data_IF_171267628659
#
_entry.id   IF_171267628659
#
_cell.length_a   1.000
_cell.length_b   1.000
_cell.length_c   1.000
_cell.angle_alpha   90.00
_cell.angle_beta   90.00
_cell.angle_gamma   90.00
#
_symmetry.space_group_name_H-M   'P 1'
#
loop_
_entity.id
_entity.type
_entity.pdbx_description
1 polymer ?
#
# COMPACT_ATOMS: atom_id res chain seq x y z
N UNK A 1 -3.25 -6.05 31.61
CA UNK A 1 -3.73 -4.76 30.65
C UNK A 1 -2.97 -4.39 29.88
N UNK A 2 -2.43 -5.03 28.85
CA UNK A 2 -1.83 -4.43 27.98
C UNK A 2 -2.51 -3.32 27.16
N UNK A 3 -1.88 -1.98 27.16
CA UNK A 3 -2.66 -1.09 26.18
C UNK A 3 -2.75 -1.52 24.45
N UNK A 4 -3.74 -1.63 23.69
CA UNK A 4 -3.38 -2.09 22.15
C UNK A 4 -2.68 -0.76 21.90
N UNK A 5 -1.53 -0.46 21.45
CA UNK A 5 -0.38 0.32 21.01
C UNK A 5 -0.87 -0.17 19.71
N UNK A 6 -2.50 0.67 19.24
CA UNK A 6 -2.13 -0.17 17.10
C UNK A 6 -1.50 0.80 16.55
N UNK A 7 -0.49 -0.24 15.66
CA UNK A 7 -0.26 0.46 15.31
C UNK A 7 -0.98 0.66 13.90
N UNK A 8 -1.19 2.23 13.49
CA UNK A 8 -1.93 2.54 12.33
C UNK A 8 -1.69 1.40 11.26
N UNK A 9 -2.82 0.95 11.23
CA UNK A 9 -3.29 -0.02 9.99
C UNK A 9 -2.66 0.51 8.32
N UNK A 10 -2.37 -0.27 7.21
CA UNK A 10 -2.17 -0.11 5.94
C UNK A 10 -3.18 0.90 5.67
N UNK A 11 -4.45 0.42 5.55
CA UNK A 11 -5.33 1.51 5.39
C UNK A 11 -5.22 2.66 5.42
N UNK A 12 -5.08 2.94 7.35
CA UNK A 12 -5.40 4.30 7.80
C UNK A 12 -4.19 5.21 7.41
N UNK A 13 -2.61 4.31 6.84
CA UNK A 13 -1.53 5.16 6.23
C UNK A 13 -2.31 5.45 4.91
N UNK A 14 -2.52 4.41 3.93
CA UNK A 14 -2.82 4.92 2.29
C UNK A 14 -4.09 6.19 2.61
N UNK A 15 -5.13 6.26 3.73
CA UNK A 15 -5.29 7.34 3.93
C UNK A 15 -5.41 8.76 4.14
N UNK A 16 -4.18 8.69 5.31
CA UNK A 16 -3.23 9.47 5.34
C UNK A 16 -2.45 9.55 4.33
N UNK A 17 -1.94 9.23 3.61
CA UNK A 17 -1.17 9.54 2.55
C UNK A 17 -2.15 9.87 1.25
N UNK A 18 -3.32 9.75 1.11
CA UNK A 18 -4.51 10.33 0.17
C UNK A 18 -4.36 11.94 1.10
N UNK A 19 -4.87 12.18 1.85
CA UNK A 19 -5.06 13.05 2.62
C UNK A 19 -3.73 14.33 2.52
N UNK A 20 -2.58 13.65 2.25
CA UNK A 20 -1.71 14.20 2.45
C UNK A 20 -1.14 14.88 1.39
N UNK A 21 -1.72 14.43 0.09
CA UNK A 21 -1.25 14.29 -1.25
C UNK A 21 -2.20 15.17 -1.46
N UNK A 22 -3.80 15.32 -1.31
CA UNK A 22 -4.61 16.28 -1.51
C UNK A 22 -4.37 17.86 -0.98
N UNK A 23 -4.15 17.83 0.25
CA UNK A 23 -3.77 19.02 1.22
C UNK A 23 -2.31 19.29 0.22
N UNK A 24 -0.83 18.62 -0.35
CA UNK A 24 -0.06 19.20 -1.08
C UNK A 24 -0.54 19.82 -1.99
N UNK A 25 -1.44 19.04 -3.38
CA UNK A 25 -1.67 19.22 -4.11
C UNK A 25 -2.51 20.98 -4.30
N UNK A 26 -3.71 20.72 -3.59
CA UNK A 26 -4.73 21.84 -3.01
C UNK A 26 -4.02 23.05 -2.32
N UNK A 27 -3.09 22.74 -1.73
CA UNK A 27 -1.82 23.86 -1.21
C UNK A 27 -1.97 24.56 -1.93
N UNK A 28 -1.39 23.98 -2.93
CA UNK A 28 -0.54 24.31 -3.87
C UNK A 28 -0.75 25.48 -4.59
N UNK A 29 -2.38 25.04 -5.08
CA UNK A 29 -3.48 25.37 -6.04
C UNK A 29 -3.40 26.73 -5.44
N UNK A 30 -4.01 26.57 -4.55
CA UNK A 30 -4.15 28.20 -3.78
C UNK A 30 -3.17 29.22 -3.16
N UNK A 31 -1.60 28.66 -3.27
CA UNK A 31 -0.37 29.39 -3.24
C UNK A 31 -0.74 30.07 -4.44
N UNK A 32 -1.07 29.78 -5.43
CA UNK A 32 -0.68 30.42 -6.66
C UNK A 32 -1.50 31.32 -7.31
N UNK A 33 -2.55 31.18 -6.60
CA UNK A 33 -3.95 31.58 -6.68
C UNK A 33 -3.90 32.89 -5.89
N UNK A 34 -3.25 32.93 -5.02
CA UNK A 34 -3.42 33.75 -3.56
C UNK A 34 -1.98 34.53 -3.97
N UNK A 35 -1.37 34.07 -4.59
CA UNK A 35 0.10 35.04 -5.00
C UNK A 35 -0.66 35.84 -6.25
N UNK A 36 -1.12 35.44 -7.04
CA UNK A 36 -1.95 36.53 -8.89
C UNK A 36 -2.94 37.07 -8.16
N UNK A 37 -3.50 36.80 -6.79
CA UNK A 37 -4.53 37.59 -6.12
C UNK A 37 -4.22 38.94 -5.64
N UNK A 38 -2.96 39.09 -5.43
CA UNK A 38 -1.79 40.05 -4.29
C UNK A 38 -2.10 39.38 -2.82
N UNK A 39 -2.73 37.94 -2.57
CA UNK A 39 -3.23 37.96 -1.39
C UNK A 39 -2.10 37.19 -0.32
N UNK A 40 -1.01 37.64 -0.15
CA UNK A 40 0.08 37.25 0.41
C UNK A 40 -0.15 36.48 1.61
N UNK A 41 -0.81 36.82 2.65
CA UNK A 41 -0.64 36.32 3.71
C UNK A 41 -1.63 34.58 3.85
N UNK A 42 -2.95 34.55 2.87
CA UNK A 42 -3.64 32.96 2.65
C UNK A 42 -2.74 32.50 2.05
N UNK A 43 -1.94 33.02 0.55
CA UNK A 43 -0.92 32.14 0.07
C UNK A 43 0.10 31.23 1.02
N UNK A 44 0.49 32.23 2.15
CA UNK A 44 1.80 31.48 2.98
C UNK A 44 1.34 30.54 3.79
N UNK A 45 -0.31 30.69 4.18
CA UNK A 45 -1.01 29.15 5.02
C UNK A 45 -1.02 28.51 4.00
N UNK A 46 -1.58 28.65 2.76
CA UNK A 46 -1.61 27.61 1.51
C UNK A 46 -0.40 26.76 1.31
N UNK A 47 0.77 27.66 1.54
CA UNK A 47 1.97 26.79 1.18
C UNK A 47 2.26 26.22 2.43
N UNK A 48 2.47 26.32 3.52
CA UNK A 48 2.20 25.69 5.08
C UNK A 48 0.86 24.38 4.84
N UNK A 49 0.12 24.43 4.58
CA UNK A 49 -0.78 23.37 4.32
C UNK A 49 0.02 22.31 3.76
N UNK A 50 0.35 22.82 2.14
CA UNK A 50 1.37 22.21 1.38
C UNK A 50 2.44 21.54 1.87
N UNK A 51 3.08 21.63 2.56
CA UNK A 51 4.37 21.54 2.95
C UNK A 51 3.78 20.49 4.38
N UNK A 52 3.29 20.61 5.13
CA UNK A 52 2.47 19.53 5.94
C UNK A 52 1.90 18.24 4.93
N UNK A 53 0.95 18.61 4.35
CA UNK A 53 0.27 17.72 2.96
C UNK A 53 1.35 16.83 2.44
N UNK A 54 2.64 17.31 2.12
CA UNK A 54 3.91 16.74 1.50
C UNK A 54 4.56 15.62 3.00
N UNK A 55 4.69 16.16 3.75
CA UNK A 55 4.85 15.36 4.91
C UNK A 55 4.07 13.89 5.56
N UNK A 56 3.14 14.28 5.13
CA UNK A 56 2.31 13.50 5.64
C UNK A 56 1.98 12.20 4.87
N UNK A 57 2.38 12.67 3.58
CA UNK A 57 1.88 11.80 1.85
C UNK A 57 3.65 10.86 2.30
N UNK A 58 4.55 11.67 2.74
CA UNK A 58 5.75 10.70 2.40
C UNK A 58 5.72 9.37 3.53
N UNK A 59 5.35 9.67 4.27
CA UNK A 59 5.60 9.15 5.77
C UNK A 59 4.84 7.25 5.61
N UNK A 60 3.74 7.54 5.38
CA UNK A 60 3.43 6.13 5.36
C UNK A 60 3.87 5.46 3.80
N UNK A 61 4.04 6.56 2.79
CA UNK A 61 4.28 5.69 1.38
C UNK A 61 5.47 5.13 1.25
N UNK A 62 6.36 5.27 2.26
CA UNK A 62 7.73 4.59 2.29
C UNK A 62 7.20 3.19 3.16
N UNK A 63 6.32 3.32 4.12
CA UNK A 63 5.95 1.84 4.78
C UNK A 63 4.73 1.07 4.27
N UNK A 64 4.18 1.60 3.09
CA UNK A 64 3.17 0.21 2.19
C UNK A 64 4.35 -0.28 1.11
N UNK A 65 5.57 -0.37 0.58
CA UNK A 65 6.36 -0.68 -0.19
C UNK A 65 5.61 -1.92 -0.33
N UNK A 66 5.97 -2.46 0.84
CA UNK A 66 6.62 -3.98 1.53
C UNK A 66 5.06 -4.76 1.83
N UNK A 67 3.89 -4.40 1.69
CA UNK A 67 2.60 -4.74 1.94
C UNK A 67 2.09 -5.55 1.04
N UNK A 68 1.57 -6.57 1.89
CA UNK A 68 1.64 -8.06 1.31
C UNK A 68 -0.18 -7.86 1.02
N UNK A 69 -0.48 -7.59 2.31
CA UNK A 69 -2.41 -7.90 2.51
C UNK A 69 -2.88 -7.60 4.29
N UNK A 70 -4.07 -8.01 3.92
CA UNK A 70 -4.68 -7.82 5.34
C UNK A 70 -5.59 -8.79 5.50
N UNK A 71 -5.14 -10.06 6.10
CA UNK A 71 -6.30 -11.41 6.35
C UNK A 71 -7.15 -11.06 7.36
N UNK A 72 -6.91 -9.98 8.19
CA UNK A 72 -8.36 -9.81 9.34
C UNK A 72 -7.55 -8.24 9.61
N UNK A 73 -8.70 -8.02 10.23
CA UNK A 73 -8.83 -6.50 10.96
C UNK A 73 -7.72 -6.32 11.77
N UNK A 74 -6.50 -5.35 11.23
CA UNK A 74 -5.62 -4.82 12.25
C UNK A 74 -4.44 -5.72 12.30
N UNK A 75 -4.26 -6.76 11.31
CA UNK A 75 -3.43 -7.95 11.05
C UNK A 75 -2.77 -7.72 9.93
N UNK A 76 -1.84 -6.29 9.53
CA UNK A 76 -1.02 -6.08 8.32
C UNK A 76 -0.14 -6.89 8.23
N UNK A 77 0.46 -7.55 7.11
CA UNK A 77 0.99 -8.42 6.82
C UNK A 77 2.51 -7.72 5.38
N UNK A 78 2.85 -7.70 5.88
CA UNK A 78 4.38 -7.19 5.07
C UNK A 78 5.57 -8.44 4.59
N UNK A 79 6.40 -8.22 4.07
CA UNK A 79 7.40 -8.65 3.54
C UNK A 79 8.93 -8.10 3.92
N UNK A 80 9.99 -8.94 3.78
CA UNK A 80 11.05 -8.61 3.71
C UNK A 80 12.11 -9.98 3.68
N UNK A 81 13.35 -9.56 3.52
CA UNK A 81 14.24 -10.28 3.19
C UNK A 81 14.68 -11.77 3.90
N UNK A 82 13.50 -11.67 5.21
CA UNK A 82 13.60 -13.10 5.63
C UNK A 82 12.17 -14.12 6.09
N UNK A 83 11.14 -12.93 5.67
CA UNK A 83 10.07 -12.95 5.51
C UNK A 83 8.91 -12.36 5.16
N UNK A 84 7.56 -13.18 5.54
CA UNK A 84 6.36 -12.44 5.66
C UNK A 84 6.43 -12.29 7.55
N UNK A 85 5.63 -11.13 7.61
CA UNK A 85 5.62 -10.59 9.04
C UNK A 85 4.25 -9.80 9.29
N UNK A 86 3.62 -9.65 10.74
CA UNK A 86 3.10 -8.79 10.96
C UNK A 86 3.40 -7.69 11.39
N UNK A 87 2.86 -6.23 10.67
CA UNK A 87 2.85 -4.93 11.65
C UNK A 87 2.41 -4.66 12.53
N UNK A 88 3.86 -5.83 13.85
CA UNK A 88 3.19 -5.61 15.52
C UNK A 88 5.01 -5.15 15.63
N UNK A 89 5.07 -4.31 16.81
CA UNK A 89 6.05 -4.68 17.86
C UNK A 89 6.60 -5.86 17.58
N UNK A 90 7.97 -5.88 17.42
CA UNK A 90 8.71 -7.39 17.20
C UNK A 90 8.43 -8.13 16.06
N UNK A 91 7.95 -7.31 15.62
CA UNK A 91 7.65 -8.03 13.56
C UNK A 91 7.41 -9.87 14.00
N UNK A 92 6.39 -10.36 14.04
CA UNK A 92 6.41 -11.41 14.25
C UNK A 92 6.11 -12.31 12.82
N UNK A 93 6.90 -13.34 12.34
CA UNK A 93 6.89 -13.84 11.82
C UNK A 93 5.97 -15.15 11.18
N UNK A 94 5.14 -14.38 10.29
CA UNK A 94 4.34 -15.57 9.27
C UNK A 94 4.99 -16.81 9.56
N UNK A 95 6.05 -17.15 8.54
CA UNK A 95 7.02 -17.60 8.16
C UNK A 95 8.18 -17.25 7.46
N UNK A 96 9.40 -18.12 7.51
CA UNK A 96 10.68 -17.37 6.81
C UNK A 96 10.55 -18.12 5.81
N UNK A 97 11.34 -17.47 4.63
CA UNK A 97 11.29 -17.92 3.27
C UNK A 97 11.67 -19.72 3.20
N UNK A 98 12.79 -19.61 4.25
CA UNK A 98 13.67 -20.89 3.68
C UNK A 98 12.44 -21.81 4.47
N UNK A 99 11.39 -21.77 5.08
CA UNK A 99 10.17 -22.69 5.41
C UNK A 99 9.58 -23.09 4.14
N UNK A 100 9.45 -22.00 3.14
CA UNK A 100 8.35 -22.30 2.14
C UNK A 100 8.52 -23.47 1.54
N UNK A 101 7.91 -24.44 0.93
CA UNK A 101 8.48 -25.47 -0.26
C UNK A 101 7.92 -24.30 -1.92
N UNK A 102 6.99 -23.91 -1.92
CA UNK A 102 5.81 -23.53 -2.80
C UNK A 102 4.52 -22.78 -2.34
N UNK A 103 4.11 -21.90 -3.05
CA UNK A 103 3.04 -20.94 -3.31
C UNK A 103 1.86 -20.79 -3.81
N UNK A 104 0.77 -20.82 -3.87
CA UNK A 104 -0.18 -21.16 -4.83
C UNK A 104 -1.42 -19.91 -4.34
N UNK A 105 -1.96 -19.32 -5.86
CA UNK A 105 -2.70 -18.26 -5.81
C UNK A 105 -4.03 -19.08 -5.88
N UNK A 106 -5.10 -19.11 -4.83
CA UNK A 106 -6.13 -19.60 -4.71
C UNK A 106 -7.51 -18.85 -5.52
N UNK A 107 -7.32 -17.68 -5.25
CA UNK A 107 -8.39 -16.87 -5.64
C UNK A 107 -7.73 -15.15 -6.33
N UNK A 108 -8.70 -14.61 -6.70
CA UNK A 108 -8.30 -13.34 -7.32
C UNK A 108 -9.61 -12.88 -7.65
N UNK A 109 -9.92 -11.54 -6.49
CA UNK A 109 -11.58 -11.14 -6.80
C UNK A 109 -11.18 -9.70 -7.42
N UNK A 110 -11.78 -8.95 -8.96
CA UNK A 110 -11.67 -7.58 -8.50
C UNK A 110 -12.28 -6.76 -7.88
N UNK A 111 -11.86 -5.59 -7.28
CA UNK A 111 -13.48 -4.85 -6.75
C UNK A 111 -12.83 -3.71 -7.35
N UNK A 112 -13.96 -3.11 -8.13
CA UNK A 112 -14.02 -1.66 -8.81
C UNK A 112 -14.08 -0.75 -7.81
N UNK A 113 -12.89 0.43 -7.32
CA UNK A 113 -13.17 1.35 -6.30
C UNK A 113 -13.29 2.44 -6.97
N UNK A 114 -13.82 2.63 -8.48
CA UNK A 114 -13.75 3.74 -8.59
C UNK A 114 -15.30 3.75 -10.31
N UNK A 115 -16.50 3.13 -9.40
CA UNK A 115 -17.67 3.17 -10.04
C UNK A 115 -17.40 4.28 -10.56
N UNK A 116 -18.18 4.21 -11.95
CA UNK A 116 -18.35 5.19 -12.63
C UNK A 116 -19.76 6.03 -12.47
N UNK A 117 -19.03 6.77 -11.23
CA UNK A 117 -20.32 7.45 -10.71
C UNK A 117 -20.39 8.99 -11.80
N UNK A 118 -21.79 9.36 -11.50
CA UNK A 118 -22.16 10.50 -12.11
C UNK A 118 -21.04 11.70 -11.52
N UNK A 119 -20.90 11.35 -10.34
CA UNK A 119 -20.07 12.47 -9.74
C UNK A 119 -18.96 13.06 -9.86
N UNK A 120 -18.15 11.92 -10.46
CA UNK A 120 -17.02 12.12 -11.13
C UNK A 120 -16.82 12.72 -12.95
N UNK A 121 -18.17 13.08 -13.39
CA UNK A 121 -18.24 13.34 -14.47
C UNK A 121 -18.80 15.08 -14.46
N UNK A 122 -18.68 15.38 -13.46
CA UNK A 122 -19.88 16.52 -13.05
C UNK A 122 -18.84 17.75 -12.78
N UNK A 123 -17.46 17.72 -12.04
CA UNK A 123 -16.39 18.75 -11.11
C UNK A 123 -14.98 17.95 -12.10
N UNK A 124 -14.81 18.45 -13.36
CA UNK A 124 -13.25 18.29 -14.62
C UNK A 124 -12.03 18.73 -13.44
N UNK A 125 -12.53 20.09 -12.57
CA UNK A 125 -11.08 21.05 -11.86
C UNK A 125 -11.15 20.11 -10.68
N UNK A 126 -12.13 19.79 -9.74
CA UNK A 126 -11.86 19.28 -7.94
C UNK A 126 -11.29 17.65 -8.33
N UNK A 127 -11.72 16.71 -9.53
CA UNK A 127 -11.23 15.44 -9.42
C UNK A 127 -9.43 15.22 -9.88
N UNK A 128 -9.46 15.99 -10.74
CA UNK A 128 -7.93 16.11 -10.89
C UNK A 128 -6.76 16.13 -9.86
N UNK A 129 -7.09 16.80 -8.66
CA UNK A 129 -5.85 16.45 -8.04
C UNK A 129 -6.42 15.36 -6.84
N UNK A 130 -7.41 14.75 -6.86
CA UNK A 130 -8.01 13.15 -5.80
C UNK A 130 -7.60 12.22 -6.96
N UNK A 131 -7.76 12.13 -8.50
CA UNK A 131 -7.09 11.28 -9.26
C UNK A 131 -5.16 11.32 -9.45
N UNK A 132 -5.01 12.28 -9.46
CA UNK A 132 -3.40 12.60 -8.99
C UNK A 132 -3.18 12.13 -7.78
N UNK A 133 -3.55 12.51 -6.71
CA UNK A 133 -3.27 12.20 -5.12
C UNK A 133 -3.33 10.46 -5.14
N UNK A 134 -4.43 9.50 -5.54
CA UNK A 134 -4.40 8.40 -5.77
C UNK A 134 -3.34 7.61 -6.70
N UNK A 135 -3.58 8.32 -7.88
CA UNK A 135 -1.93 7.52 -8.69
C UNK A 135 -0.61 8.02 -7.96
N UNK A 136 -0.27 8.59 -7.34
CA UNK A 136 0.88 9.08 -7.18
C UNK A 136 1.07 8.17 -5.44
N UNK A 137 0.12 7.96 -4.62
CA UNK A 137 -0.39 6.94 -3.28
C UNK A 137 -0.18 5.84 -3.82
N UNK A 138 -0.71 4.90 -4.45
CA UNK A 138 -0.30 3.75 -5.29
C UNK A 138 0.45 3.63 -6.18
N UNK A 139 1.18 4.16 -6.65
CA UNK A 139 1.91 3.68 -8.21
C UNK A 139 3.02 2.65 -7.79
N UNK A 140 3.45 2.70 -7.08
CA UNK A 140 4.58 2.14 -6.20
C UNK A 140 3.98 0.59 -5.56
N UNK A 141 3.25 0.64 -5.07
CA UNK A 141 2.35 -0.14 -4.25
C UNK A 141 1.63 -1.32 -5.00
N UNK A 142 0.67 -0.91 -5.82
CA UNK A 142 -0.21 -1.76 -6.70
C UNK A 142 -0.38 -0.69 -8.43
N UNK A 143 0.67 -0.35 -8.97
CA UNK A 143 0.62 0.48 -10.36
C UNK A 143 -0.39 0.15 -11.29
N UNK A 144 -1.34 -1.55 -11.41
CA UNK A 144 -2.28 -1.21 -12.02
C UNK A 144 -3.94 -0.38 -11.26
N UNK A 145 -4.29 -0.60 -9.70
CA UNK A 145 -4.84 -0.13 -9.00
C UNK A 145 -5.08 1.02 -9.38
N UNK A 146 -3.21 1.62 -9.20
CA UNK A 146 -3.18 3.41 -9.35
C UNK A 146 -3.61 3.64 -10.70
N UNK A 147 -3.54 3.14 -11.65
CA UNK A 147 -4.06 3.60 -13.45
C UNK A 147 -5.75 3.56 -13.37
N UNK A 148 -5.96 2.03 -12.78
CA UNK A 148 -7.22 1.79 -13.61
C UNK A 148 -8.37 1.90 -12.42
N UNK A 149 -7.99 2.30 -11.23
CA UNK A 149 -8.92 1.81 -9.84
C UNK A 149 -9.39 0.82 -9.91
N UNK A 150 -9.30 -0.41 -10.41
CA UNK A 150 -9.51 -1.91 -9.92
C UNK A 150 -8.66 -2.43 -9.29
N UNK A 151 -8.88 -2.38 -7.53
CA UNK A 151 -8.36 -3.29 -7.26
C UNK A 151 -8.44 -4.80 -6.81
N UNK A 152 -7.45 -5.35 -6.82
CA UNK A 152 -7.39 -7.10 -6.87
C UNK A 152 -7.12 -7.33 -5.75
N UNK A 153 -7.69 -7.85 -4.77
CA UNK A 153 -7.87 -8.86 -3.48
C UNK A 153 -7.82 -10.23 -3.97
N UNK A 154 -6.52 -11.27 -3.11
CA UNK A 154 -6.72 -12.55 -3.84
C UNK A 154 -6.36 -13.35 -2.22
N UNK A 155 -6.15 -14.42 -2.44
CA UNK A 155 -6.34 -15.72 -1.39
C UNK A 155 -4.84 -16.59 -1.84
N UNK A 156 -3.55 -16.00 -1.00
CA UNK A 156 -2.45 -17.19 -1.70
C UNK A 156 -2.23 -17.93 -0.67
N UNK A 157 -1.71 -19.61 -0.89
CA UNK A 157 -1.54 -20.38 -0.30
C UNK A 157 0.11 -20.70 0.14
N UNK A 158 0.80 -20.39 1.34
CA UNK A 158 2.00 -21.07 1.63
C UNK A 158 1.94 -22.15 1.97
N UNK A 159 2.68 -23.33 1.24
CA UNK A 159 2.79 -24.65 2.09
C UNK A 159 4.50 -24.52 2.03
N UNK A 160 4.74 -25.24 2.87
CA UNK A 160 5.82 -25.28 4.07
C UNK A 160 6.53 -26.57 3.58
N UNK A 161 7.97 -26.81 3.52
CA UNK A 161 8.52 -28.11 4.08
C UNK A 161 8.24 -29.05 4.89
N UNK A 162 7.42 -28.51 5.94
CA UNK A 162 7.35 -29.53 6.83
C UNK A 162 5.74 -30.24 6.24
N UNK A 163 5.38 -29.72 5.46
CA UNK A 163 3.64 -30.19 4.84
C UNK A 163 2.72 -29.37 5.51
N UNK A 164 2.87 -28.52 6.62
CA UNK A 164 2.25 -27.81 7.16
C UNK A 164 1.37 -26.40 5.71
N UNK A 165 0.55 -25.95 6.05
CA UNK A 165 0.36 -24.76 5.40
C UNK A 165 -0.59 -23.25 5.79
N UNK A 166 -0.48 -22.46 5.51
CA UNK A 166 -0.22 -21.04 5.83
C UNK A 166 -1.21 -20.37 4.81
N UNK A 167 -2.70 -19.72 5.29
CA UNK A 167 -3.39 -19.08 3.96
C UNK A 167 -3.26 -17.59 4.11
N UNK A 168 -3.29 -16.90 2.96
CA UNK A 168 -3.18 -15.69 3.46
C UNK A 168 -4.36 -15.19 2.65
N UNK A 169 -5.58 -14.30 3.09
CA UNK A 169 -6.53 -13.68 2.64
C UNK A 169 -6.76 -12.57 2.43
N UNK A 170 -7.19 -11.66 1.31
CA UNK A 170 -7.00 -10.36 1.30
C UNK A 170 -5.68 -9.87 0.86
N UNK A 171 -5.23 -10.53 0.01
CA UNK A 171 -3.66 -10.09 -0.84
C UNK A 171 -3.99 -9.39 -1.64
N UNK A 172 -3.01 -8.17 -1.57
CA UNK A 172 -3.22 -7.09 -2.84
C UNK A 172 -2.26 -7.44 -3.67
N UNK A 173 -3.05 -7.21 -5.19
CA UNK A 173 -2.41 -7.92 -6.57
C UNK A 173 -1.59 -8.65 -6.01
N UNK A 174 -2.04 -10.04 -5.76
CA UNK A 174 -1.13 -11.63 -5.38
C UNK A 174 -0.01 -11.63 -6.97
N UNK A 175 -0.68 -10.91 -8.14
CA UNK A 175 0.24 -11.30 -9.30
C UNK A 175 1.50 -10.50 -9.41
N UNK A 176 1.40 -9.32 -8.80
CA UNK A 176 2.50 -8.59 -8.44
C UNK A 176 3.37 -9.51 -7.86
N UNK A 177 3.22 -9.76 -6.97
CA UNK A 177 4.11 -10.24 -5.62
C UNK A 177 5.25 -11.63 -5.91
N UNK A 178 4.18 -12.39 -7.44
CA UNK A 178 5.06 -13.45 -7.80
C UNK A 178 6.32 -13.74 -8.07
N UNK A 179 6.79 -12.30 -8.51
CA UNK A 179 8.41 -11.98 -9.13
C UNK A 179 9.30 -11.88 -7.53
N UNK A 180 8.63 -11.77 -6.56
CA UNK A 180 9.09 -11.51 -5.02
C UNK A 180 9.41 -12.23 -4.43
N UNK A 181 8.25 -13.83 -4.36
CA UNK A 181 8.18 -14.73 -3.90
C UNK A 181 9.25 -15.50 -4.40
N UNK A 182 8.73 -15.42 -5.21
CA UNK A 182 9.79 -16.77 -6.71
C UNK A 182 11.52 -16.30 -6.25
N UNK A 183 11.77 -14.99 -6.22
CA UNK A 183 12.84 -13.87 -6.00
C UNK A 183 13.31 -15.07 -4.39
N UNK A 184 12.18 -15.05 -3.50
CA UNK A 184 13.00 -15.04 -2.32
C UNK A 184 12.68 -17.04 -1.48
N UNK A 185 11.25 -17.54 -2.68
CA UNK A 185 11.55 -19.25 -2.19
C UNK A 185 12.48 -20.11 -3.38
N UNK A 186 12.45 -19.78 -4.91
CA UNK A 186 14.00 -20.18 -5.27
C UNK A 186 15.52 -20.08 -5.38
N UNK A 187 15.99 -18.85 -4.92
CA UNK A 187 16.77 -18.50 -4.39
C UNK A 187 17.36 -19.43 -2.97
N UNK A 188 16.58 -19.38 -2.13
CA UNK A 188 16.60 -20.47 -0.83
C UNK A 188 16.32 -21.40 -1.16
N UNK A 189 15.93 -22.27 -2.06
CA UNK A 189 15.99 -23.70 -2.62
C UNK A 189 16.81 -24.36 -3.33
N UNK A 190 17.96 -22.90 -4.23
CA UNK A 190 18.64 -23.41 -5.00
C UNK A 190 19.76 -23.27 -4.32
N UNK A 191 20.24 -22.38 -3.14
CA UNK A 191 21.57 -22.41 -2.05
C UNK A 191 21.69 -23.53 -1.20
N UNK A 192 20.19 -24.14 -0.84
CA UNK A 192 20.46 -25.26 -0.14
C UNK A 192 20.59 -27.08 -0.75
N UNK A 193 20.85 -26.45 -2.28
CA UNK A 193 20.82 -27.88 -3.94
C UNK A 193 22.83 -27.56 -3.89
N UNK A 194 23.46 -26.44 -3.79
CA UNK A 194 24.69 -26.43 -3.58
C UNK A 194 25.41 -27.05 -2.64
N UNK A 195 24.88 -27.15 -1.41
CA UNK A 195 25.77 -27.72 0.06
C UNK A 195 25.00 -29.07 0.14
N UNK A 196 24.47 -29.76 -0.82
CA UNK A 196 24.26 -31.42 -0.37
C UNK A 196 25.46 -31.89 -1.47
#
# INVERSE_FOLDING_TARGET
MGKPTGGYGAANRAFLQFIGLFSLISGLIIFVGGLLEGKILPALVALAIAIGGGYAAYYPYKRMANFVGRPAAFRDVFYDEKGLYYDAQGKPYLFTWGEIKEYKILSVTEIDTNPNSLSVQILPIGALPISFAKYIAWRKIDPEYASTGIMKLGTVQFIKKDGSSIVLTHVLNPYRLIPIFDKYIKENNEKKAYHM
#
